data_IF_672553333498
#
_entry.id   IF_672553333498
#
_cell.length_a   1.000
_cell.length_b   1.000
_cell.length_c   1.000
_cell.angle_alpha   90.00
_cell.angle_beta   90.00
_cell.angle_gamma   90.00
#
_symmetry.space_group_name_H-M   'P 1'
#
loop_
_entity.id
_entity.type
_entity.pdbx_description
1 polymer ?
#
# COMPACT_ATOMS: atom_id res chain seq x y z
N UNK A 1 -24.72 -28.48 -15.48
CA UNK A 1 -23.04 -28.34 -15.69
C UNK A 1 -22.56 -27.01 -16.02
N UNK A 2 -21.82 -26.25 -14.77
CA UNK A 2 -21.07 -24.89 -15.50
C UNK A 2 -20.39 -25.28 -16.77
N UNK A 3 -20.02 -24.50 -17.54
CA UNK A 3 -18.55 -23.19 -18.15
C UNK A 3 -19.08 -22.69 -19.16
N UNK A 4 -18.58 -21.42 -19.33
CA UNK A 4 -17.31 -20.22 -19.80
C UNK A 4 -18.38 -19.08 -20.52
N UNK A 5 -17.80 -18.05 -20.04
CA UNK A 5 -17.15 -16.98 -20.21
C UNK A 5 -17.91 -16.29 -21.99
N UNK A 6 -18.05 -14.86 -22.03
CA UNK A 6 -17.80 -13.96 -22.90
C UNK A 6 -16.46 -13.27 -23.21
N UNK A 7 -16.18 -13.85 -24.16
CA UNK A 7 -14.96 -12.89 -24.28
C UNK A 7 -14.95 -11.72 -25.06
N UNK A 8 -14.34 -10.43 -24.20
CA UNK A 8 -13.64 -9.69 -25.17
C UNK A 8 -14.61 -7.96 -25.89
N UNK A 9 -15.59 -7.32 -25.08
CA UNK A 9 -15.57 -5.77 -25.98
C UNK A 9 -14.47 -4.91 -24.90
N UNK A 10 -13.68 -3.99 -25.47
CA UNK A 10 -12.96 -2.76 -25.76
C UNK A 10 -14.40 -1.61 -26.11
N UNK A 11 -15.01 -1.41 -24.93
CA UNK A 11 -15.73 -0.11 -25.69
C UNK A 11 -15.46 1.17 -24.33
N UNK A 12 -14.91 2.54 -24.76
CA UNK A 12 -15.62 3.86 -24.33
C UNK A 12 -14.18 3.96 -22.90
N UNK A 13 -13.44 4.20 -23.32
CA UNK A 13 -12.38 5.30 -21.98
C UNK A 13 -12.39 6.30 -23.29
N UNK A 14 -13.51 7.49 -23.08
CA UNK A 14 -13.21 8.71 -24.07
C UNK A 14 -14.45 9.44 -22.86
N UNK A 15 -15.15 9.35 -22.26
CA UNK A 15 -16.24 10.54 -21.17
C UNK A 15 -15.97 11.43 -20.67
N UNK A 16 -14.56 10.69 -19.93
CA UNK A 16 -14.23 11.15 -18.54
C UNK A 16 -13.00 12.61 -19.09
N UNK A 17 -13.30 13.26 -20.11
CA UNK A 17 -11.86 13.97 -20.46
C UNK A 17 -12.93 15.72 -20.90
N UNK A 18 -13.98 15.74 -20.69
CA UNK A 18 -14.96 16.56 -21.43
C UNK A 18 -15.66 17.61 -20.36
N UNK A 19 -15.21 17.33 -19.39
CA UNK A 19 -15.77 18.83 -18.44
C UNK A 19 -15.23 19.78 -18.66
N UNK A 20 -15.68 20.74 -19.66
CA UNK A 20 -15.06 22.14 -19.75
C UNK A 20 -15.64 22.86 -18.53
N UNK A 21 -14.82 23.66 -17.75
CA UNK A 21 -15.53 24.67 -16.88
C UNK A 21 -16.14 25.94 -17.59
N UNK A 22 -16.96 26.41 -16.93
CA UNK A 22 -17.59 27.79 -17.53
C UNK A 22 -16.67 28.50 -16.70
N UNK A 23 -16.38 30.02 -17.31
CA UNK A 23 -16.14 31.03 -16.83
C UNK A 23 -17.24 31.69 -16.18
N UNK A 24 -17.73 31.48 -14.65
CA UNK A 24 -18.84 32.28 -14.23
C UNK A 24 -18.69 32.59 -12.66
N UNK A 25 -17.71 32.29 -11.79
CA UNK A 25 -18.06 32.78 -10.14
C UNK A 25 -16.70 33.38 -10.19
N UNK A 26 -17.31 35.04 -9.99
CA UNK A 26 -16.86 36.00 -8.98
C UNK A 26 -17.20 35.54 -7.90
N UNK A 27 -16.34 35.04 -6.72
CA UNK A 27 -16.51 34.78 -5.85
C UNK A 27 -15.44 34.20 -5.26
N UNK A 28 -14.50 34.89 -5.07
CA UNK A 28 -13.23 35.81 -4.82
C UNK A 28 -13.25 35.39 -3.44
N UNK A 29 -13.83 33.72 -2.53
CA UNK A 29 -13.71 33.73 -1.09
C UNK A 29 -12.42 33.14 -1.20
N UNK A 30 -11.12 34.00 -0.87
CA UNK A 30 -9.94 33.65 -0.23
C UNK A 30 -10.21 33.13 1.33
N UNK A 31 -9.94 31.69 1.10
CA UNK A 31 -10.28 31.05 1.89
C UNK A 31 -8.80 31.05 2.33
N UNK A 32 -8.09 31.49 3.80
CA UNK A 32 -7.50 31.80 4.58
C UNK A 32 -7.00 30.54 5.01
N UNK A 33 -6.82 29.68 4.40
CA UNK A 33 -5.88 28.74 4.83
C UNK A 33 -4.37 29.14 4.99
N UNK A 34 -4.06 29.00 6.60
CA UNK A 34 -3.15 28.68 7.06
C UNK A 34 -1.93 27.51 6.40
N UNK A 35 -0.78 28.51 5.92
CA UNK A 35 0.24 27.27 5.07
C UNK A 35 0.06 26.27 6.01
N UNK A 36 -0.65 24.89 5.04
CA UNK A 36 -1.08 23.54 5.87
C UNK A 36 0.76 22.84 5.72
N UNK A 37 1.56 23.27 6.90
CA UNK A 37 2.88 22.95 7.27
C UNK A 37 2.95 20.86 7.01
N UNK A 38 2.47 20.62 5.87
CA UNK A 38 2.42 19.27 5.47
C UNK A 38 4.21 18.96 5.67
N UNK A 39 4.64 18.40 6.78
CA UNK A 39 5.71 17.55 7.17
C UNK A 39 5.20 16.38 6.76
N UNK A 40 5.77 16.57 5.05
CA UNK A 40 5.94 15.13 4.28
C UNK A 40 6.75 14.00 5.35
N UNK A 41 6.32 13.43 6.31
CA UNK A 41 6.35 12.42 7.08
C UNK A 41 6.19 10.94 5.95
N UNK A 42 7.11 10.29 5.66
CA UNK A 42 6.60 9.16 4.93
C UNK A 42 6.45 8.08 6.11
N UNK A 43 6.43 8.35 7.44
CA UNK A 43 6.32 7.55 8.22
C UNK A 43 4.88 6.03 8.14
N UNK A 44 4.11 6.47 7.29
CA UNK A 44 2.96 5.76 7.17
C UNK A 44 3.50 4.60 5.77
N UNK A 45 4.16 5.36 5.04
CA UNK A 45 4.58 4.60 4.12
C UNK A 45 5.96 3.87 4.35
N UNK A 46 6.57 3.60 5.37
CA UNK A 46 6.96 2.95 5.91
C UNK A 46 7.09 1.95 7.06
N UNK A 47 5.73 2.00 7.55
CA UNK A 47 5.12 1.40 8.06
C UNK A 47 4.40 0.08 7.21
N UNK A 48 3.92 0.68 6.45
CA UNK A 48 3.47 0.00 5.31
C UNK A 48 4.94 -1.68 4.45
N UNK A 49 5.50 -0.25 4.43
CA UNK A 49 6.77 -1.21 3.40
C UNK A 49 7.43 -2.47 4.41
N UNK A 50 7.53 -1.50 5.85
CA UNK A 50 7.65 -2.64 7.23
C UNK A 50 7.25 -4.38 7.31
N UNK A 51 6.09 -3.83 7.30
CA UNK A 51 5.22 -5.07 7.54
C UNK A 51 5.41 -6.01 6.33
N UNK A 52 6.26 -5.88 4.94
CA UNK A 52 6.33 -6.16 3.89
C UNK A 52 7.18 -7.20 3.79
N UNK A 53 8.83 -6.09 4.71
CA UNK A 53 10.09 -6.91 5.08
C UNK A 53 9.68 -7.72 5.89
N UNK A 54 8.74 -7.67 6.84
CA UNK A 54 8.66 -8.78 8.46
C UNK A 54 8.12 -10.02 7.86
N UNK A 55 7.27 -10.09 6.72
CA UNK A 55 6.54 -11.02 6.19
C UNK A 55 7.18 -11.88 5.17
N UNK A 56 8.39 -10.61 4.58
CA UNK A 56 9.32 -11.55 3.64
C UNK A 56 10.22 -12.38 4.60
N UNK A 57 11.08 -11.87 5.57
CA UNK A 57 11.77 -12.26 6.50
C UNK A 57 11.41 -13.06 7.29
N UNK A 58 10.18 -12.97 7.57
CA UNK A 58 9.83 -14.89 7.98
C UNK A 58 9.10 -15.70 7.59
N UNK A 59 8.86 -15.09 6.34
CA UNK A 59 8.67 -16.62 4.76
C UNK A 59 10.59 -17.30 4.51
N UNK A 60 11.24 -16.21 4.56
CA UNK A 60 12.90 -17.15 4.42
C UNK A 60 13.40 -17.87 5.92
N UNK A 61 12.92 -17.41 6.50
CA UNK A 61 13.35 -17.78 8.07
C UNK A 61 12.72 -19.01 8.38
N UNK A 62 11.45 -19.61 7.96
CA UNK A 62 10.92 -20.82 8.60
C UNK A 62 12.17 -22.03 7.47
N UNK A 63 12.30 -21.61 5.84
CA UNK A 63 13.38 -22.84 5.68
C UNK A 63 14.65 -22.66 6.10
N UNK A 64 15.08 -21.41 6.91
CA UNK A 64 16.75 -21.13 6.71
C UNK A 64 16.80 -21.81 8.67
N UNK A 65 15.42 -21.98 9.54
CA UNK A 65 15.23 -22.85 10.60
C UNK A 65 15.63 -23.73 10.58
N UNK A 66 14.77 -24.56 9.66
CA UNK A 66 14.28 -26.18 9.40
C UNK A 66 16.33 -26.18 8.89
N UNK A 67 16.48 -25.83 8.06
CA UNK A 67 18.23 -26.52 7.61
C UNK A 67 19.27 -25.91 8.49
N UNK A 68 19.02 -25.02 9.29
CA UNK A 68 20.08 -24.63 10.27
C UNK A 68 19.25 -23.95 11.69
N UNK A 69 19.53 -25.18 12.45
CA UNK A 69 18.84 -24.69 14.02
C UNK A 69 19.99 -24.05 14.51
N UNK A 70 20.25 -23.03 14.71
CA UNK A 70 21.02 -22.78 15.91
C UNK A 70 20.13 -21.14 16.97
N UNK A 71 20.72 -20.58 18.15
CA UNK A 71 19.87 -20.03 18.56
C UNK A 71 19.85 -18.41 18.43
N UNK A 72 20.41 -17.88 17.15
CA UNK A 72 20.21 -17.02 16.84
C UNK A 72 18.98 -17.34 15.82
N UNK A 73 18.81 -18.60 15.22
CA UNK A 73 17.46 -18.19 14.69
C UNK A 73 16.58 -18.54 15.35
N UNK A 74 16.42 -19.36 16.47
CA UNK A 74 15.26 -19.01 16.92
C UNK A 74 14.88 -17.88 18.11
N UNK A 75 16.04 -16.76 18.15
CA UNK A 75 15.86 -15.62 18.69
C UNK A 75 15.34 -14.86 17.06
N UNK A 76 15.49 -15.30 15.99
CA UNK A 76 15.21 -14.12 14.86
C UNK A 76 13.24 -14.78 14.41
N UNK A 77 13.52 -15.71 14.63
CA UNK A 77 12.01 -16.32 14.68
C UNK A 77 11.10 -15.76 15.44
N UNK A 78 11.73 -16.03 16.90
CA UNK A 78 10.85 -15.25 17.77
C UNK A 78 9.91 -13.63 17.78
N UNK A 79 11.49 -12.80 17.27
CA UNK A 79 11.27 -11.49 17.02
C UNK A 79 10.54 -11.34 15.80
N UNK A 80 10.62 -12.19 14.82
CA UNK A 80 9.73 -11.94 13.68
C UNK A 80 8.66 -12.12 13.86
N UNK A 81 7.95 -13.32 14.30
CA UNK A 81 6.70 -13.70 14.43
C UNK A 81 5.90 -12.65 15.71
N UNK A 82 6.45 -12.08 16.72
CA UNK A 82 5.84 -11.02 17.47
C UNK A 82 6.22 -9.89 16.81
N UNK A 83 6.72 -9.29 16.29
CA UNK A 83 6.80 -8.49 15.16
C UNK A 83 5.38 -8.36 13.99
N UNK A 84 5.44 -9.61 13.81
CA UNK A 84 4.37 -9.63 12.76
C UNK A 84 3.27 -9.78 13.00
N UNK A 85 2.76 -10.13 14.26
CA UNK A 85 1.22 -10.50 15.02
C UNK A 85 1.23 -9.07 15.81
N UNK A 86 1.85 -7.95 16.18
CA UNK A 86 1.73 -7.00 16.63
C UNK A 86 1.21 -5.73 16.10
#
# INVERSE_FOLDING_TARGET
LFLRTPVGRPAHVSAFLQDRPTPGWCGAQHIHLSPIRHSDSKAASLHWTSERVVSVLLLGLLPAAYLNPCSAMDYSLAAAITLHSH
#
